data_IF_573532557836
#
_entry.id   IF_573532557836
#
_cell.length_a   1.000
_cell.length_b   1.000
_cell.length_c   1.000
_cell.angle_alpha   90.00
_cell.angle_beta   90.00
_cell.angle_gamma   90.00
#
_symmetry.space_group_name_H-M   'P 1'
#
loop_
_entity.id
_entity.type
_entity.pdbx_description
1 polymer ?
#
# COMPACT_ATOMS: atom_id res chain seq x y z
N UNK A 1 8.03 21.17 -6.26
CA UNK A 1 8.76 20.29 -5.31
C UNK A 1 8.33 18.96 -5.00
N UNK A 2 7.55 19.09 -4.58
CA UNK A 2 6.41 17.95 -3.94
C UNK A 2 5.91 16.27 -5.03
N UNK A 3 5.83 17.41 -5.96
CA UNK A 3 5.27 15.82 -6.86
C UNK A 3 6.67 15.38 -7.70
N UNK A 4 7.54 15.97 -6.98
CA UNK A 4 8.84 15.32 -7.77
C UNK A 4 9.34 14.13 -7.18
N UNK A 5 9.05 14.61 -5.66
CA UNK A 5 8.91 13.43 -4.18
C UNK A 5 8.64 12.67 -4.74
N UNK A 6 7.07 12.54 -4.96
CA UNK A 6 5.83 11.87 -4.81
C UNK A 6 6.30 10.82 -6.17
N UNK A 7 6.59 11.00 -7.40
CA UNK A 7 7.21 10.50 -8.76
C UNK A 7 7.93 9.93 -8.83
N UNK A 8 9.02 10.25 -7.54
CA UNK A 8 10.41 9.49 -7.68
C UNK A 8 10.05 8.03 -6.67
N UNK A 9 9.06 8.28 -5.60
CA UNK A 9 8.74 7.29 -4.61
C UNK A 9 7.90 5.90 -5.43
N UNK A 10 6.72 6.90 -6.37
CA UNK A 10 6.28 6.31 -6.89
C UNK A 10 6.98 4.81 -8.09
N UNK A 11 8.15 5.16 -8.75
CA UNK A 11 8.62 5.11 -9.61
C UNK A 11 9.65 3.92 -8.40
N UNK A 12 10.24 3.99 -7.62
CA UNK A 12 10.94 3.40 -6.98
C UNK A 12 10.41 2.27 -6.36
N UNK A 13 8.59 2.57 -5.54
CA UNK A 13 7.92 1.40 -5.78
C UNK A 13 7.38 0.78 -6.34
N UNK A 14 7.24 1.23 -7.64
CA UNK A 14 6.80 0.43 -8.78
C UNK A 14 7.97 -0.16 -10.07
N UNK A 15 9.15 0.08 -9.72
CA UNK A 15 10.20 -0.64 -10.22
C UNK A 15 10.76 -1.64 -9.27
N UNK A 16 10.80 -1.60 -8.38
CA UNK A 16 11.04 -2.84 -7.13
C UNK A 16 10.14 -4.04 -7.40
N UNK A 17 8.28 -3.57 -7.28
CA UNK A 17 7.05 -4.57 -7.76
C UNK A 17 7.60 -5.04 -9.23
N UNK A 18 7.29 -4.66 -9.87
CA UNK A 18 7.60 -4.76 -11.21
C UNK A 18 8.79 -6.11 -11.50
N UNK A 19 10.17 -5.51 -11.11
CA UNK A 19 10.93 -6.47 -10.85
C UNK A 19 10.42 -7.87 -10.13
N UNK A 20 10.14 -7.82 -8.79
CA UNK A 20 9.48 -8.99 -8.35
C UNK A 20 8.13 -9.77 -9.05
N UNK A 21 7.28 -9.09 -9.90
CA UNK A 21 6.51 -9.96 -10.58
C UNK A 21 6.93 -10.80 -11.84
N UNK A 22 7.59 -9.95 -12.49
CA UNK A 22 8.31 -10.28 -13.51
C UNK A 22 9.41 -11.59 -13.20
N UNK A 23 10.09 -11.88 -12.12
CA UNK A 23 10.88 -12.44 -11.72
C UNK A 23 9.77 -13.63 -11.18
N UNK A 24 8.41 -13.85 -10.41
CA UNK A 24 7.82 -14.77 -10.18
C UNK A 24 6.49 -15.16 -11.87
N UNK A 25 7.14 -14.21 -12.61
CA UNK A 25 6.37 -14.44 -13.75
C UNK A 25 7.13 -15.37 -14.68
N UNK A 26 8.27 -15.33 -14.60
CA UNK A 26 9.73 -16.16 -15.27
C UNK A 26 9.93 -17.05 -14.54
N UNK A 27 9.64 -17.64 -13.60
CA UNK A 27 9.53 -18.97 -12.37
C UNK A 27 8.68 -19.46 -12.71
N UNK A 28 7.63 -19.17 -13.75
CA UNK A 28 6.15 -19.80 -13.71
C UNK A 28 5.14 -19.78 -12.81
N UNK A 29 5.54 -19.18 -11.89
CA UNK A 29 4.42 -19.13 -10.12
C UNK A 29 3.01 -18.51 -10.38
N UNK A 30 2.98 -17.50 -11.95
CA UNK A 30 2.07 -16.55 -11.49
C UNK A 30 1.40 -16.55 -13.35
N UNK A 31 0.35 -16.44 -13.52
CA UNK A 31 -0.28 -15.98 -14.95
C UNK A 31 -0.60 -14.50 -14.96
N UNK A 32 0.41 -13.71 -15.54
CA UNK A 32 -0.17 -11.87 -15.59
C UNK A 32 -1.04 -11.94 -16.05
N UNK A 33 -2.04 -11.48 -15.31
CA UNK A 33 -3.19 -10.49 -15.80
C UNK A 33 -3.16 -9.06 -15.77
N UNK A 34 -4.06 -8.32 -16.69
CA UNK A 34 -4.31 -6.92 -16.22
C UNK A 34 -4.99 -7.16 -14.96
N UNK A 35 -5.47 -7.51 -14.75
CA UNK A 35 -5.88 -7.41 -13.09
C UNK A 35 -4.93 -6.69 -12.04
N UNK A 36 -4.02 -8.11 -11.82
CA UNK A 36 -2.77 -8.59 -11.26
C UNK A 36 -1.89 -7.10 -11.75
N UNK A 37 -1.77 -6.56 -12.91
CA UNK A 37 -0.83 -5.73 -13.41
C UNK A 37 -1.56 -4.26 -12.34
N UNK A 38 -2.88 -4.10 -12.79
CA UNK A 38 -3.97 -2.63 -12.00
C UNK A 38 -3.28 -3.04 -10.44
N UNK A 39 -3.17 -4.47 -9.97
CA UNK A 39 -3.71 -4.47 -8.42
C UNK A 39 -2.22 -3.65 -8.04
N UNK A 40 -0.87 -4.65 -8.34
CA UNK A 40 0.26 -3.80 -8.69
C UNK A 40 0.23 -2.70 -8.77
N UNK A 41 0.37 -1.97 -9.53
CA UNK A 41 0.30 -0.41 -9.78
C UNK A 41 -0.55 0.38 -9.05
N UNK A 42 -1.43 0.19 -8.30
CA UNK A 42 -2.74 0.84 -7.38
C UNK A 42 -1.88 0.50 -6.19
N UNK A 43 -1.22 -0.49 -5.44
CA UNK A 43 -0.71 -0.38 -4.64
C UNK A 43 0.95 0.18 -4.06
N UNK A 44 1.11 0.26 -5.25
CA UNK A 44 2.55 1.48 -5.10
C UNK A 44 2.18 2.65 -5.54
N UNK A 45 0.99 3.02 -6.21
CA UNK A 45 0.26 4.36 -5.65
C UNK A 45 0.16 4.67 -4.40
N UNK A 46 -0.63 3.76 -3.82
CA UNK A 46 -1.35 4.07 -2.16
C UNK A 46 -0.10 3.86 -1.32
N UNK A 47 0.64 3.04 -1.53
CA UNK A 47 1.98 2.95 -1.13
C UNK A 47 2.89 4.37 -0.99
N UNK A 48 2.91 4.80 -2.00
CA UNK A 48 3.79 6.03 -1.62
C UNK A 48 3.10 7.46 -1.62
N UNK A 49 1.75 7.46 -1.53
CA UNK A 49 0.91 8.33 -1.55
C UNK A 49 0.79 8.46 0.85
N UNK A 50 1.11 7.05 0.97
CA UNK A 50 0.72 7.10 2.56
C UNK A 50 2.25 7.36 2.83
N UNK A 51 3.10 6.90 2.54
CA UNK A 51 4.14 7.41 2.64
C UNK A 51 4.90 8.50 2.89
N UNK A 52 4.38 9.31 1.69
CA UNK A 52 4.88 11.00 2.20
C UNK A 52 4.02 11.57 2.54
N UNK A 53 2.44 10.95 3.02
CA UNK A 53 1.68 11.60 3.85
C UNK A 53 2.44 11.75 5.37
N UNK A 54 3.12 10.86 5.84
CA UNK A 54 3.73 10.22 7.01
C UNK A 54 5.18 11.48 7.23
N UNK A 55 5.61 11.67 6.16
CA UNK A 55 6.72 12.20 5.97
C UNK A 55 6.38 13.71 6.08
N UNK A 56 5.39 14.04 5.49
CA UNK A 56 5.17 15.84 5.58
C UNK A 56 4.35 15.75 7.19
N UNK A 57 3.81 14.56 7.71
CA UNK A 57 3.22 15.16 8.84
C UNK A 57 4.16 14.90 10.18
N UNK A 58 5.35 14.35 9.41
CA UNK A 58 6.49 13.78 10.87
C UNK A 58 7.39 15.43 11.22
N UNK A 59 7.72 15.67 9.75
CA UNK A 59 8.17 17.46 9.86
C UNK A 59 9.75 16.75 9.91
N UNK A 60 10.27 15.67 10.03
CA UNK A 60 11.52 15.15 10.08
C UNK A 60 11.86 13.70 9.51
N UNK A 61 12.80 13.63 8.79
CA UNK A 61 12.73 12.36 8.52
C UNK A 61 13.39 11.06 9.18
N UNK A 62 13.94 11.24 9.86
CA UNK A 62 13.93 10.14 11.61
C UNK A 62 12.54 9.81 12.28
N UNK A 63 12.16 10.68 12.46
CA UNK A 63 10.42 10.21 13.04
C UNK A 63 9.98 9.91 11.62
N UNK A 64 9.58 10.57 10.79
CA UNK A 64 9.07 9.90 9.69
C UNK A 64 9.40 8.31 9.43
N UNK A 65 10.56 7.79 9.53
CA UNK A 65 10.73 6.39 9.32
C UNK A 65 10.29 5.48 10.49
N UNK A 66 11.00 6.23 12.06
CA UNK A 66 10.32 5.85 12.80
C UNK A 66 8.64 4.89 12.86
N UNK A 67 7.89 6.31 12.64
CA UNK A 67 6.19 6.22 12.41
C UNK A 67 6.09 5.07 11.63
N UNK A 68 6.93 5.09 10.25
CA UNK A 68 6.17 3.85 9.21
C UNK A 68 6.68 2.89 9.52
N UNK A 69 7.86 2.62 10.04
CA UNK A 69 8.43 0.82 10.93
C UNK A 69 7.42 0.69 11.62
N UNK A 70 6.68 1.19 12.89
CA UNK A 70 6.30 1.08 13.88
C UNK A 70 4.77 0.93 13.36
N UNK A 71 4.27 1.56 12.30
CA UNK A 71 3.11 1.78 11.83
C UNK A 71 2.81 0.46 10.59
N UNK A 72 4.25 0.01 9.78
CA UNK A 72 3.75 -1.33 9.27
C UNK A 72 4.08 -2.59 9.77
N UNK A 73 4.54 -2.67 11.13
CA UNK A 73 4.19 -3.36 11.91
C UNK A 73 2.63 -3.78 12.49
N UNK A 74 2.28 -2.40 12.88
CA UNK A 74 1.16 -2.71 13.61
C UNK A 74 -0.01 -3.01 12.51
N UNK A 75 0.16 -2.48 10.95
CA UNK A 75 -0.53 -2.57 10.32
C UNK A 75 -0.13 -4.12 9.77
N UNK A 76 0.77 -4.86 9.56
CA UNK A 76 1.30 -5.98 9.31
C UNK A 76 0.12 -7.10 10.13
N UNK A 77 0.31 -6.47 11.09
CA UNK A 77 -0.19 -7.71 12.80
C UNK A 77 -1.78 -7.48 12.04
N UNK A 78 -2.02 -6.39 12.03
CA UNK A 78 -4.03 -6.03 11.85
C UNK A 78 -4.31 -6.94 10.72
N UNK A 79 -3.51 -6.58 9.74
CA UNK A 79 -3.70 -7.41 8.34
C UNK A 79 -3.64 -9.24 8.24
N UNK A 80 -3.28 -9.59 9.50
CA UNK A 80 -3.31 -10.72 9.25
C UNK A 80 -1.96 -11.62 8.85
N UNK A 81 -0.46 -10.28 8.66
CA UNK A 81 0.28 -11.19 7.78
C UNK A 81 2.02 -11.54 8.68
N UNK A 82 1.52 -11.23 9.99
CA UNK A 82 2.64 -11.89 11.15
C UNK A 82 1.46 -12.78 11.88
N UNK A 83 0.37 -12.63 11.92
CA UNK A 83 -0.69 -13.69 13.05
C UNK A 83 -1.71 -14.09 11.70
N UNK A 84 -1.86 -15.50 12.18
CA UNK A 84 -2.84 -15.51 11.06
C UNK A 84 -4.13 -15.35 11.63
N UNK A 85 -5.28 -14.61 10.76
CA UNK A 85 -6.24 -14.00 10.64
C UNK A 85 -7.22 -15.00 11.63
N UNK A 86 -6.83 -16.22 11.60
CA UNK A 86 -8.05 -17.09 12.50
C UNK A 86 -7.83 -16.81 14.12
N UNK A 87 -6.95 -16.74 14.27
CA UNK A 87 -6.35 -16.15 15.73
C UNK A 87 -6.33 -14.35 16.42
N UNK A 88 -6.99 -14.06 15.12
CA UNK A 88 -7.21 -12.24 16.32
C UNK A 88 -8.49 -12.37 16.65
N UNK A 89 -8.84 -11.82 17.39
CA UNK A 89 -10.16 -11.30 17.84
C UNK A 89 -11.46 -11.03 16.91
N UNK A 90 -12.32 -10.86 16.89
CA UNK A 90 -13.83 -10.50 16.13
C UNK A 90 -13.27 -9.36 15.78
N UNK A 91 -13.23 -8.05 16.79
CA UNK A 91 -13.37 -6.97 17.07
C UNK A 91 -12.04 -6.04 16.25
N UNK A 92 -10.72 -6.94 16.54
CA UNK A 92 -9.65 -6.58 15.18
C UNK A 92 -10.02 -7.07 14.32
N UNK A 93 -10.04 -8.39 13.74
CA UNK A 93 -10.75 -8.42 12.45
C UNK A 93 -11.10 -7.33 11.32
N UNK A 94 -12.03 -6.51 12.18
CA UNK A 94 -13.12 -5.49 11.65
C UNK A 94 -12.08 -4.54 11.43
N UNK A 95 -11.69 -4.14 12.75
CA UNK A 95 -10.15 -2.65 12.56
C UNK A 95 -9.06 -3.23 11.26
N UNK A 96 -8.95 -4.52 11.03
CA UNK A 96 -7.58 -4.83 10.53
C UNK A 96 -8.24 -4.39 8.86
N UNK A 97 -9.18 -5.28 8.49
CA UNK A 97 -10.38 -5.42 7.03
C UNK A 97 -10.36 -3.82 6.73
N UNK A 98 -10.06 -2.42 7.38
CA UNK A 98 -9.97 -1.54 6.79
C UNK A 98 -8.58 -0.89 6.55
N UNK A 99 -7.55 -1.64 7.39
CA UNK A 99 -6.53 -1.37 7.16
C UNK A 99 -5.75 -0.96 5.60
N UNK A 100 -4.93 -0.15 5.56
CA UNK A 100 -4.40 0.04 4.09
C UNK A 100 -3.61 -1.32 3.83
N UNK A 101 -3.09 -1.71 4.46
CA UNK A 101 -1.85 -3.19 4.56
C UNK A 101 -3.25 -4.27 3.70
N UNK A 102 -3.89 -4.31 5.00
CA UNK A 102 -5.26 -4.93 4.24
C UNK A 102 -5.76 -5.07 3.05
N UNK A 103 -5.97 -4.25 3.06
CA UNK A 103 -6.46 -3.68 1.24
C UNK A 103 -5.60 -3.91 0.23
N UNK A 104 -3.97 -3.49 0.59
CA UNK A 104 -2.99 -3.97 -0.45
C UNK A 104 -2.97 -5.59 -0.54
N UNK A 105 -3.15 -6.14 0.14
CA UNK A 105 -3.36 -7.54 0.63
C UNK A 105 -3.90 -8.34 -0.22
N UNK A 106 -5.40 -7.87 -0.17
CA UNK A 106 -6.47 -8.58 -0.96
C UNK A 106 -6.50 -7.71 -2.49
N UNK A 107 -5.79 -7.28 -2.75
CA UNK A 107 -6.11 -6.55 -4.00
C UNK A 107 -4.44 -7.51 -4.55
N UNK A 108 -3.58 -7.72 -4.00
CA UNK A 108 -2.72 -8.00 -4.45
C UNK A 108 -3.19 -10.06 -4.32
N UNK A 109 -3.49 -10.53 -3.51
CA UNK A 109 -4.24 -12.32 -3.12
C UNK A 109 -4.97 -12.59 -4.46
N UNK A 110 -5.91 -11.23 -4.84
CA UNK A 110 -6.96 -11.04 -6.00
C UNK A 110 -6.15 -11.48 -7.74
N UNK A 111 -5.04 -10.70 -7.29
CA UNK A 111 -3.83 -10.94 -8.60
C UNK A 111 -3.50 -12.69 -8.93
N UNK A 112 -3.31 -13.57 -7.27
CA UNK A 112 -2.62 -14.68 -7.81
C UNK A 112 -4.25 -15.56 -7.69
N UNK A 113 -5.22 -15.28 -7.30
CA UNK A 113 -6.12 -16.27 -7.10
C UNK A 113 -7.29 -16.71 -7.60
N UNK A 114 -8.52 -15.14 -7.32
CA UNK A 114 -9.55 -14.20 -8.06
C UNK A 114 -9.76 -13.52 -8.53
N UNK A 115 -9.84 -12.79 -9.49
CA UNK A 115 -9.94 -10.80 -9.37
C UNK A 115 -11.02 -10.56 -8.72
N UNK A 116 -10.75 -9.90 -7.70
CA UNK A 116 -11.43 -8.76 -6.61
C UNK A 116 -12.01 -7.49 -7.50
N UNK A 117 -12.63 -7.15 -8.08
CA UNK A 117 -12.98 -5.89 -8.67
C UNK A 117 -13.17 -4.61 -7.47
N UNK A 118 -14.16 -5.32 -6.57
CA UNK A 118 -13.94 -4.77 -5.08
C UNK A 118 -13.27 -3.93 -4.59
N UNK A 119 -12.03 -5.00 -4.17
CA UNK A 119 -10.78 -5.02 -3.33
C UNK A 119 -10.02 -3.58 -4.41
N UNK A 120 -9.62 -3.84 -5.65
CA UNK A 120 -9.16 -2.54 -6.42
C UNK A 120 -9.89 -1.10 -6.37
N UNK A 121 -11.23 -0.91 -6.09
CA UNK A 121 -11.87 0.24 -5.90
C UNK A 121 -11.61 0.63 -4.90
N UNK A 122 -11.59 -0.60 -3.42
CA UNK A 122 -11.27 0.01 -2.11
C UNK A 122 -9.38 0.81 -1.94
N UNK A 123 -8.95 -0.11 -2.75
CA UNK A 123 -7.73 0.57 -2.77
C UNK A 123 -7.50 1.74 -3.54
N UNK A 124 -8.03 2.29 -4.91
CA UNK A 124 -8.13 3.16 -5.67
C UNK A 124 -8.26 4.42 -4.44
N UNK A 125 -9.92 4.12 -4.22
CA UNK A 125 -10.16 4.98 -3.07
C UNK A 125 -9.37 5.88 -1.62
N UNK A 126 -8.60 4.73 -1.21
CA UNK A 126 -7.31 4.73 -0.10
C UNK A 126 -6.66 5.79 -0.83
N UNK A 127 -5.86 5.43 -1.78
CA UNK A 127 -4.90 5.58 -2.62
C UNK A 127 -5.20 7.83 -3.18
N UNK A 128 -6.35 7.41 -3.60
CA UNK A 128 -6.77 9.18 -3.61
C UNK A 128 -7.15 10.07 -2.61
N UNK A 129 -7.71 9.15 -1.26
CA UNK A 129 -7.67 9.75 -0.22
C UNK A 129 -6.00 10.15 0.69
N UNK A 130 -5.40 9.16 0.74
CA UNK A 130 -3.85 9.69 1.14
C UNK A 130 -3.42 10.60 0.12
N UNK A 131 -3.63 10.73 -0.85
CA UNK A 131 -2.86 11.98 -1.83
C UNK A 131 -3.36 13.15 -1.78
N UNK A 132 -5.01 13.37 -1.34
CA UNK A 132 -5.68 14.58 -1.30
C UNK A 132 -5.23 14.85 -0.09
N UNK A 133 -4.84 14.10 1.30
CA UNK A 133 -4.49 14.40 2.57
C UNK A 133 -2.85 15.05 2.42
N UNK A 134 -1.95 14.01 1.65
CA UNK A 134 -0.47 15.01 1.41
C UNK A 134 -0.99 16.33 0.85
N UNK A 135 -1.46 16.42 -0.49
CA UNK A 135 -1.80 17.79 -0.82
C UNK A 135 -2.32 18.78 0.18
N UNK A 136 -2.87 18.51 1.16
CA UNK A 136 -3.89 19.62 1.92
C UNK A 136 -2.43 19.51 3.06
N UNK A 137 -1.70 18.76 3.34
CA UNK A 137 -0.74 19.00 4.55
C UNK A 137 0.41 19.77 3.87
N UNK A 138 0.42 19.65 2.60
CA UNK A 138 2.07 20.09 2.13
C UNK A 138 1.34 21.94 1.69
N UNK A 139 0.43 21.53 1.52
CA UNK A 139 -0.36 23.45 1.32
C UNK A 139 0.00 24.28 2.35
N UNK A 140 -0.29 23.78 3.55
CA UNK A 140 -0.55 23.83 4.90
C UNK A 140 0.90 24.55 5.91
N UNK A 141 1.38 23.51 5.04
CA UNK A 141 3.36 24.15 5.55
C UNK A 141 4.11 25.07 4.29
N UNK A 142 3.81 25.50 3.47
CA UNK A 142 3.84 26.66 2.37
C UNK A 142 3.71 28.24 2.96
#
# INVERSE_FOLDING_TARGET
>A
MASARYWAAVLLLGGAAALVSAAAVCLGAVNFSGYGAAAVALTCLAAAAMILFIYELAGSAPAGVMILFFGAVVMAFLAGGLVPSVFLPASVKVVGQWMPAALMMDALTGAFAAPAPGALAKLGAMAAVFFLLTVGVMKRNE
#
